data_IF_819187926158
#
_entry.id   IF_819187926158
#
_cell.length_a   1.000
_cell.length_b   1.000
_cell.length_c   1.000
_cell.angle_alpha   90.00
_cell.angle_beta   90.00
_cell.angle_gamma   90.00
#
_symmetry.space_group_name_H-M   'P 1'
#
loop_
_entity.id
_entity.type
_entity.pdbx_description
1 polymer ?
#
# COMPACT_ATOMS: atom_id res chain seq x y z
N UNK A 1 -16.71 -7.96 -8.24
CA UNK A 1 -16.01 -6.99 -8.28
C UNK A 1 -14.39 -6.95 -8.48
N UNK A 2 -14.21 -8.51 -7.07
CA UNK A 2 -13.43 -8.48 -6.46
C UNK A 2 -12.96 -9.95 -7.78
N UNK A 3 -11.88 -10.09 -8.39
CA UNK A 3 -11.50 -11.35 -9.31
C UNK A 3 -10.52 -12.25 -8.18
N UNK A 4 -11.38 -13.14 -8.19
CA UNK A 4 -10.77 -14.62 -7.59
C UNK A 4 -10.02 -15.10 -8.15
N UNK A 5 -8.34 -15.34 -7.78
CA UNK A 5 -7.76 -16.40 -8.74
C UNK A 5 -7.10 -17.30 -7.54
N UNK A 6 -7.28 -18.79 -7.84
CA UNK A 6 -6.87 -19.74 -7.11
C UNK A 6 -5.50 -20.83 -7.88
N UNK A 7 -4.81 -20.33 -6.84
CA UNK A 7 -3.68 -21.59 -7.22
C UNK A 7 -3.17 -22.66 -6.45
N UNK A 8 -2.64 -23.64 -7.20
CA UNK A 8 -1.83 -24.49 -6.45
C UNK A 8 -0.63 -24.92 -5.97
N UNK A 9 -0.47 -24.94 -5.14
CA UNK A 9 1.22 -25.73 -4.90
C UNK A 9 1.28 -26.93 -4.05
N UNK A 10 2.38 -27.56 -3.48
CA UNK A 10 2.26 -29.02 -2.39
C UNK A 10 1.47 -28.74 -1.16
N UNK A 11 1.33 -27.75 -0.74
CA UNK A 11 0.64 -27.03 0.49
C UNK A 11 -0.84 -27.07 0.59
N UNK A 12 -1.63 -27.14 -1.21
CA UNK A 12 -2.74 -27.34 -1.38
C UNK A 12 -3.14 -25.53 -1.74
N UNK A 13 -4.79 -25.40 -2.30
CA UNK A 13 -4.82 -24.15 -2.76
C UNK A 13 -4.51 -22.77 -1.89
N UNK A 14 -4.10 -21.64 -3.10
CA UNK A 14 -4.05 -20.14 -2.50
C UNK A 14 -4.85 -19.42 -3.24
N UNK A 15 -5.85 -18.72 -2.60
CA UNK A 15 -6.60 -18.14 -3.36
C UNK A 15 -6.23 -16.40 -3.09
N UNK A 16 -5.89 -15.74 -4.28
CA UNK A 16 -5.96 -14.70 -3.98
C UNK A 16 -7.15 -13.97 -4.59
N UNK A 17 -7.73 -12.87 -4.02
CA UNK A 17 -8.37 -11.90 -4.20
C UNK A 17 -7.79 -10.28 -4.68
N UNK A 18 -8.32 -10.10 -5.67
CA UNK A 18 -7.77 -9.37 -6.96
C UNK A 18 -8.57 -7.58 -6.51
N UNK A 19 -8.35 -7.04 -5.58
CA UNK A 19 -9.19 -5.52 -5.25
C UNK A 19 -8.44 -4.14 -5.83
N UNK A 20 -8.81 -4.28 -7.12
CA UNK A 20 -8.27 -2.65 -7.66
C UNK A 20 -8.82 -1.45 -6.85
N UNK A 21 -8.35 -0.11 -6.81
CA UNK A 21 -8.69 0.77 -6.66
C UNK A 21 -9.68 1.68 -7.04
N UNK A 22 -10.64 1.55 -5.62
CA UNK A 22 -12.24 1.95 -6.07
C UNK A 22 -12.59 3.27 -5.72
N UNK A 23 -13.79 4.03 -5.89
CA UNK A 23 -14.22 4.95 -5.22
C UNK A 23 -16.08 4.40 -4.56
N UNK A 24 -16.30 4.80 -3.61
CA UNK A 24 -17.51 4.67 -3.66
C UNK A 24 -18.62 4.72 -4.79
N UNK A 25 -18.78 5.89 -5.40
CA UNK A 25 -19.51 6.08 -6.46
C UNK A 25 -18.70 5.28 -7.68
N UNK A 26 -17.72 4.56 -7.88
CA UNK A 26 -17.63 3.38 -9.15
C UNK A 26 -18.48 2.05 -8.97
N UNK A 27 -18.74 1.88 -7.47
CA UNK A 27 -18.89 0.41 -7.30
C UNK A 27 -20.67 0.59 -6.27
N UNK A 28 -21.23 1.94 -6.36
CA UNK A 28 -22.57 1.89 -5.59
C UNK A 28 -23.65 0.80 -6.39
N UNK A 29 -23.47 0.78 -7.39
CA UNK A 29 -23.93 -0.66 -8.06
C UNK A 29 -24.20 -2.21 -7.21
N UNK A 30 -23.29 -1.89 -6.63
CA UNK A 30 -22.71 -2.96 -6.33
C UNK A 30 -23.00 -3.58 -4.32
N UNK A 31 -22.44 -2.35 -3.97
CA UNK A 31 -22.61 -2.30 -2.55
C UNK A 31 -23.49 -1.07 -1.94
N UNK A 32 -24.56 -0.39 -2.86
CA UNK A 32 -25.50 0.26 -2.57
C UNK A 32 -25.39 1.76 -2.25
N UNK A 33 -26.60 2.77 -1.68
CA UNK A 33 -26.16 3.84 -0.96
C UNK A 33 -26.71 4.03 -0.04
N UNK A 34 -26.91 5.06 0.67
CA UNK A 34 -27.59 5.60 2.16
C UNK A 34 -28.85 5.49 2.14
N UNK A 35 -29.62 5.93 2.78
CA UNK A 35 -30.74 6.13 2.64
C UNK A 35 -31.60 7.37 1.80
N UNK A 36 -30.35 7.88 1.50
CA UNK A 36 -30.78 9.37 0.81
C UNK A 36 -30.35 9.15 -0.74
N UNK A 37 -29.91 8.14 -0.76
CA UNK A 37 -29.35 7.58 -2.33
C UNK A 37 -27.75 8.01 -2.40
N UNK A 38 -27.70 9.01 -1.57
CA UNK A 38 -25.90 9.32 -1.55
C UNK A 38 -24.68 7.72 -1.50
N UNK A 39 -23.52 8.54 -2.13
CA UNK A 39 -22.61 7.46 -1.78
C UNK A 39 -22.64 7.28 0.05
N UNK A 40 -22.42 5.73 0.44
CA UNK A 40 -21.65 5.31 1.30
C UNK A 40 -20.21 5.66 1.47
N UNK A 41 -20.05 5.85 3.17
CA UNK A 41 -18.74 6.00 3.27
C UNK A 41 -17.85 4.72 2.52
N UNK A 42 -16.13 5.78 2.70
CA UNK A 42 -15.25 4.38 1.84
C UNK A 42 -14.97 3.34 2.52
N UNK A 43 -15.03 2.82 3.89
CA UNK A 43 -14.77 1.88 5.24
C UNK A 43 -15.93 1.23 4.43
N UNK A 44 -17.00 1.84 4.84
CA UNK A 44 -18.40 0.72 4.59
C UNK A 44 -18.60 0.11 3.30
N UNK A 45 -17.62 0.61 2.24
CA UNK A 45 -17.92 0.16 0.83
C UNK A 45 -17.13 -0.94 1.08
N UNK A 46 -16.13 -0.61 0.93
CA UNK A 46 -14.70 -1.54 0.96
C UNK A 46 -15.45 -2.75 2.10
N UNK A 47 -15.99 -2.84 3.33
CA UNK A 47 -16.74 -4.25 3.88
C UNK A 47 -17.57 -4.93 3.03
N UNK A 48 -18.68 -3.63 2.84
CA UNK A 48 -19.63 -4.76 1.91
C UNK A 48 -18.98 -5.46 0.61
N UNK A 49 -18.07 -4.81 0.05
CA UNK A 49 -16.93 -5.57 -1.25
C UNK A 49 -16.75 -6.88 -0.79
N UNK A 50 -15.89 -6.61 0.59
CA UNK A 50 -15.09 -8.37 1.01
C UNK A 50 -16.15 -8.74 1.33
N UNK A 51 -16.88 -8.37 2.07
CA UNK A 51 -18.66 -9.32 3.03
C UNK A 51 -19.26 -10.03 1.87
N UNK A 52 -19.03 -9.62 0.39
CA UNK A 52 -19.76 -10.56 -0.91
C UNK A 52 -18.86 -11.32 -0.82
N UNK A 53 -17.54 -11.52 -0.25
CA UNK A 53 -16.53 -12.54 -0.80
C UNK A 53 -16.76 -13.97 0.31
N UNK A 54 -17.20 -15.30 -0.69
CA UNK A 54 -17.20 -16.59 0.14
C UNK A 54 -15.32 -17.05 0.88
N UNK A 55 -15.15 -16.23 1.46
CA UNK A 55 -13.82 -16.74 2.07
C UNK A 55 -13.91 -17.93 3.05
N UNK A 56 -13.09 -18.68 2.46
CA UNK A 56 -12.56 -20.29 3.37
C UNK A 56 -12.12 -19.93 4.09
N UNK A 57 -11.77 -20.06 5.23
CA UNK A 57 -10.79 -19.94 6.31
C UNK A 57 -9.65 -20.79 6.15
N UNK A 58 -10.46 -21.97 5.81
CA UNK A 58 -9.24 -22.81 5.95
C UNK A 58 -8.66 -23.37 5.01
N UNK A 59 -8.58 -22.16 3.79
CA UNK A 59 -7.78 -22.02 2.62
C UNK A 59 -6.80 -21.16 2.94
N UNK A 60 -5.40 -20.94 2.42
CA UNK A 60 -4.62 -19.75 2.53
C UNK A 60 -5.24 -18.41 1.39
N UNK A 61 -5.18 -17.20 2.02
CA UNK A 61 -5.95 -16.58 1.68
C UNK A 61 -4.97 -15.31 1.36
N UNK A 62 -4.70 -14.83 0.08
CA UNK A 62 -4.31 -13.41 -0.07
C UNK A 62 -4.83 -12.19 -0.78
N UNK A 63 -5.20 -10.98 0.29
CA UNK A 63 -5.81 -10.15 -0.52
C UNK A 63 -4.57 -9.35 -1.34
N UNK A 64 -4.55 -8.49 -2.45
CA UNK A 64 -3.85 -7.92 -3.09
C UNK A 64 -4.84 -6.73 -3.86
N UNK A 65 -4.64 -5.50 -3.12
CA UNK A 65 -5.61 -4.22 -2.93
C UNK A 65 -4.65 -2.48 -2.68
N UNK A 66 -5.58 -2.28 -3.96
CA UNK A 66 -5.09 -0.24 -3.95
C UNK A 66 -5.63 0.22 -2.94
N UNK A 67 -5.77 0.21 -2.09
CA UNK A 67 -6.86 1.26 -0.98
C UNK A 67 -5.69 1.90 0.33
N UNK A 68 -6.32 2.97 0.84
CA UNK A 68 -5.56 3.42 2.09
C UNK A 68 -6.18 2.84 3.31
N UNK A 69 -5.44 1.75 3.83
CA UNK A 69 -5.85 1.16 5.41
C UNK A 69 -5.28 1.99 6.53
N UNK A 70 -6.00 2.15 7.10
CA UNK A 70 -5.48 2.58 8.59
C UNK A 70 -5.61 1.25 9.75
N UNK A 71 -4.60 1.59 10.99
CA UNK A 71 -5.36 0.83 11.76
C UNK A 71 -6.25 1.19 13.08
N UNK A 72 -6.69 0.65 13.29
CA UNK A 72 -8.43 0.94 14.07
C UNK A 72 -8.53 2.06 14.92
N UNK A 73 -9.04 2.64 14.67
CA UNK A 73 -8.57 4.19 15.91
C UNK A 73 -7.66 4.79 15.27
N UNK A 74 -6.74 4.76 14.48
CA UNK A 74 -6.24 6.22 14.19
C UNK A 74 -6.28 6.94 12.79
N UNK A 75 -6.14 8.44 12.67
CA UNK A 75 -6.58 9.39 12.24
C UNK A 75 -5.34 9.25 10.84
N UNK A 76 -5.58 9.31 10.15
CA UNK A 76 -4.68 9.99 8.29
C UNK A 76 -3.48 10.62 9.20
N UNK A 77 -3.77 12.15 9.47
CA UNK A 77 -2.80 12.85 10.15
C UNK A 77 -1.82 12.27 11.52
N UNK A 78 -2.03 10.93 11.67
CA UNK A 78 -1.24 10.49 12.56
C UNK A 78 -0.02 9.53 11.78
N UNK A 79 -0.41 9.04 10.34
CA UNK A 79 0.37 8.35 9.50
C UNK A 79 1.11 9.15 8.54
N UNK A 80 2.57 9.13 8.69
CA UNK A 80 3.43 10.06 7.26
C UNK A 80 3.29 9.83 5.70
N UNK A 81 2.45 10.33 5.38
CA UNK A 81 2.36 10.70 4.38
C UNK A 81 3.47 10.91 3.16
N UNK A 82 3.96 10.60 2.29
CA UNK A 82 4.99 11.34 1.25
C UNK A 82 4.11 12.20 0.58
N UNK A 83 4.85 13.40 0.11
CA UNK A 83 4.24 14.28 -0.95
C UNK A 83 2.86 14.08 -2.03
N UNK A 84 4.38 12.67 -2.34
CA UNK A 84 3.70 12.22 -4.08
C UNK A 84 2.42 11.51 -3.87
N UNK A 85 2.09 11.34 -2.57
CA UNK A 85 0.54 10.69 -2.19
C UNK A 85 -0.22 11.90 -2.42
N UNK A 86 -1.58 11.83 -3.37
CA UNK A 86 -2.62 12.68 -3.45
C UNK A 86 -3.53 12.44 -2.29
N UNK A 87 -3.09 13.27 -1.41
CA UNK A 87 -4.04 14.24 0.02
C UNK A 87 -5.70 14.33 -0.33
N UNK A 88 -6.40 13.58 0.16
CA UNK A 88 -7.79 13.14 -0.30
C UNK A 88 -8.05 14.92 0.94
N UNK A 89 -8.74 15.40 -0.12
CA UNK A 89 -9.11 16.50 1.47
C UNK A 89 -10.58 15.75 2.36
N UNK A 90 -9.85 15.53 3.38
CA UNK A 90 -11.10 15.24 4.62
C UNK A 90 -10.76 14.24 4.95
N UNK A 91 -10.04 13.17 4.83
CA UNK A 91 -10.02 11.63 5.44
C UNK A 91 -11.09 11.09 4.86
N UNK A 92 -11.74 11.04 3.69
CA UNK A 92 -12.69 10.32 3.06
C UNK A 92 -12.68 9.15 2.65
N UNK A 93 -11.23 8.36 2.26
CA UNK A 93 -10.81 7.42 1.66
C UNK A 93 -10.21 6.53 1.96
N UNK A 94 -10.40 6.62 3.65
CA UNK A 94 -9.58 5.60 4.78
C UNK A 94 -10.58 4.72 5.18
N UNK A 95 -9.68 3.57 4.85
CA UNK A 95 -10.56 2.00 5.26
C UNK A 95 -9.98 1.46 6.83
N UNK A 96 -10.47 0.90 7.49
CA UNK A 96 -9.91 0.23 8.57
C UNK A 96 -9.57 -0.58 8.29
N UNK A 97 -8.54 -1.42 9.04
CA UNK A 97 -7.72 -2.84 9.21
C UNK A 97 -8.84 -3.70 9.03
N UNK A 98 -9.29 -3.84 9.97
CA UNK A 98 -10.39 -4.70 10.28
C UNK A 98 -10.94 -5.95 9.01
N UNK A 99 -10.93 -4.73 7.98
CA UNK A 99 -11.37 -5.92 6.86
C UNK A 99 -10.54 -6.45 6.17
N UNK A 100 -8.98 -6.93 6.85
CA UNK A 100 -8.32 -7.42 6.13
C UNK A 100 -8.07 -8.80 7.21
N UNK A 101 -8.99 -8.89 8.07
CA UNK A 101 -9.16 -9.54 9.49
C UNK A 101 -9.30 -10.99 8.49
N UNK A 102 -9.81 -11.34 7.72
CA UNK A 102 -10.06 -12.81 6.68
C UNK A 102 -9.17 -13.45 5.66
N UNK A 103 -7.71 -12.41 5.32
CA UNK A 103 -6.69 -12.63 5.08
C UNK A 103 -5.13 -12.81 5.97
N UNK A 104 -4.97 -14.23 5.52
CA UNK A 104 -3.28 -14.42 5.58
C UNK A 104 -2.43 -13.52 6.00
N UNK A 105 -2.39 -12.85 4.34
CA UNK A 105 -1.46 -12.12 4.11
C UNK A 105 -2.26 -10.87 3.30
N UNK A 106 -2.10 -9.42 3.47
CA UNK A 106 -2.41 -8.31 2.64
C UNK A 106 -1.44 -7.69 1.55
N UNK A 107 -1.38 -8.10 0.56
CA UNK A 107 -0.16 -7.32 -0.17
C UNK A 107 -1.17 -5.76 -0.38
N UNK A 108 -0.53 -4.26 -0.02
CA UNK A 108 -1.12 -3.07 -0.44
C UNK A 108 -0.22 -2.43 -1.07
N UNK A 109 -0.69 -1.89 -1.66
CA UNK A 109 -0.11 -0.51 -2.87
C UNK A 109 -1.14 0.84 -2.30
N UNK A 110 -0.59 1.75 -2.70
CA UNK A 110 -0.94 2.95 -2.24
C UNK A 110 -0.06 4.28 -1.78
N UNK A 111 0.42 3.26 -0.81
CA UNK A 111 1.55 4.24 0.40
C UNK A 111 3.05 3.72 -0.31
N UNK A 112 3.52 4.93 -0.60
CA UNK A 112 5.23 4.94 -1.32
C UNK A 112 6.11 4.38 -0.22
N UNK A 113 5.49 4.15 1.19
CA UNK A 113 6.62 4.10 2.22
C UNK A 113 6.31 2.58 2.37
N UNK A 114 7.50 2.18 2.60
CA UNK A 114 7.39 0.21 3.45
C UNK A 114 7.11 0.33 4.80
N UNK A 115 5.43 0.15 4.74
CA UNK A 115 5.57 -0.19 6.10
C UNK A 115 4.39 -1.07 6.45
N UNK A 116 4.18 -1.73 7.58
CA UNK A 116 2.97 -2.19 8.05
C UNK A 116 1.55 -2.08 8.67
N UNK A 117 0.99 -2.20 8.50
CA UNK A 117 -0.51 -2.28 8.98
C UNK A 117 -1.57 -2.84 9.89
N UNK A 118 -1.48 -2.62 11.24
CA UNK A 118 -2.42 -3.28 12.09
C UNK A 118 -1.88 -4.61 12.23
N UNK A 119 -1.09 -5.25 11.38
CA UNK A 119 -0.68 -6.91 11.77
C UNK A 119 0.92 -6.68 10.76
N UNK A 120 1.79 -7.58 11.32
CA UNK A 120 2.73 -7.96 10.49
C UNK A 120 2.60 -8.85 8.73
N UNK A 121 1.71 -9.17 9.12
CA UNK A 121 0.45 -9.34 7.55
C UNK A 121 0.31 -8.62 6.35
N UNK A 122 0.02 -7.67 7.19
CA UNK A 122 -0.87 -6.52 5.87
C UNK A 122 0.26 -5.57 6.30
N UNK A 123 0.48 -5.06 4.78
CA UNK A 123 1.88 -4.77 4.37
C UNK A 123 1.56 -3.65 2.82
N UNK A 124 2.38 -2.59 2.93
CA UNK A 124 2.84 -1.66 1.80
C UNK A 124 4.18 -2.16 1.75
N UNK A 125 4.51 -2.64 0.16
CA UNK A 125 5.85 -2.51 0.31
C UNK A 125 6.61 -1.18 -0.34
N UNK A 126 5.45 -0.16 -0.35
CA UNK A 126 6.14 1.02 -0.87
C UNK A 126 6.12 0.74 -2.40
N UNK A 127 7.21 2.03 -2.74
CA UNK A 127 7.48 1.95 -4.17
C UNK A 127 8.62 1.17 -4.85
N UNK A 128 9.23 0.83 -5.67
CA UNK A 128 10.29 0.16 -5.79
C UNK A 128 11.10 1.27 -6.28
N UNK A 129 10.82 2.62 -6.92
CA UNK A 129 11.93 3.57 -6.87
C UNK A 129 11.25 4.32 -6.05
N UNK A 130 11.75 5.51 -5.79
CA UNK A 130 11.73 6.82 -5.17
C UNK A 130 10.99 7.43 -6.36
N UNK A 131 9.75 8.13 -5.90
CA UNK A 131 8.98 8.70 -7.33
C UNK A 131 9.18 10.29 -6.98
N UNK A 132 9.63 10.78 -5.75
CA UNK A 132 9.78 11.80 -5.20
C UNK A 132 10.94 11.80 -4.17
N UNK A 133 10.94 13.77 -4.41
CA UNK A 133 12.44 14.07 -3.76
C UNK A 133 12.26 13.89 -2.08
N UNK A 134 10.99 14.27 -1.50
CA UNK A 134 10.98 13.05 -0.12
C UNK A 134 10.92 11.78 0.36
N UNK A 135 11.12 11.08 -0.94
CA UNK A 135 11.64 9.80 -0.50
C UNK A 135 13.09 9.28 -0.89
N UNK A 136 13.75 10.29 -1.10
CA UNK A 136 15.12 10.09 -1.56
C UNK A 136 16.25 9.45 -0.43
N UNK A 137 15.53 9.47 0.79
CA UNK A 137 16.29 8.71 2.42
C UNK A 137 15.21 7.35 2.14
N UNK A 138 14.85 7.12 1.58
CA UNK A 138 14.34 5.73 1.80
C UNK A 138 14.71 4.65 1.23
N UNK A 139 14.75 3.51 1.90
CA UNK A 139 15.39 2.15 1.73
C UNK A 139 14.14 1.59 0.71
N UNK A 140 14.12 1.35 -1.07
CA UNK A 140 13.31 0.81 -1.95
C UNK A 140 13.68 -0.49 -1.92
N UNK A 141 12.64 -1.57 -1.98
CA UNK A 141 12.42 -3.00 -1.88
C UNK A 141 11.05 -3.30 -2.34
N UNK A 142 11.34 -4.86 -2.37
CA UNK A 142 9.81 -5.78 -2.47
C UNK A 142 9.73 -6.62 -1.26
N UNK A 143 8.50 -7.45 -0.92
CA UNK A 143 8.70 -8.45 -0.16
C UNK A 143 8.29 -9.41 -0.59
N UNK A 144 9.38 -10.32 -0.08
CA UNK A 144 8.76 -11.90 -0.46
C UNK A 144 8.07 -12.56 0.27
N UNK A 145 7.40 -13.49 -0.14
CA UNK A 145 6.11 -14.13 0.99
C UNK A 145 6.01 -15.07 0.69
N UNK A 146 6.69 -15.87 1.26
CA UNK A 146 6.73 -17.57 1.15
C UNK A 146 5.31 -18.09 2.10
N UNK A 147 4.53 -18.90 1.92
CA UNK A 147 3.32 -19.24 2.65
C UNK A 147 2.91 -21.24 2.19
N UNK A 148 3.84 -21.25 3.21
CA UNK A 148 3.59 -23.06 3.15
C UNK A 148 2.29 -23.77 3.49
N UNK A 149 2.05 -24.25 4.52
CA UNK A 149 0.96 -24.66 5.37
C UNK A 149 -0.12 -23.32 5.72
N UNK A 150 -1.86 -23.97 5.62
CA UNK A 150 -2.03 -22.27 6.42
C UNK A 150 -1.64 -21.78 8.15
N UNK A 151 -1.54 -20.99 7.58
CA UNK A 151 -0.79 -19.92 9.13
C UNK A 151 0.39 -19.95 8.95
N UNK A 152 1.15 -20.85 8.38
CA UNK A 152 2.52 -20.68 7.84
C UNK A 152 3.29 -19.34 7.14
N UNK A 153 3.15 -18.32 7.58
CA UNK A 153 3.59 -17.43 6.62
C UNK A 153 4.93 -16.72 6.96
N UNK A 154 6.09 -16.85 5.85
CA UNK A 154 7.31 -15.56 6.53
C UNK A 154 7.41 -14.55 5.74
N UNK A 155 8.36 -13.76 5.78
CA UNK A 155 8.11 -12.27 4.78
C UNK A 155 9.26 -12.15 5.24
N UNK A 156 10.39 -11.94 4.02
CA UNK A 156 11.51 -11.08 3.69
C UNK A 156 11.58 -10.07 2.86
N UNK A 157 12.29 -9.02 3.40
CA UNK A 157 12.21 -7.68 2.56
C UNK A 157 13.57 -8.01 2.11
N UNK A 158 13.28 -7.74 0.38
CA UNK A 158 14.75 -7.55 -0.36
C UNK A 158 14.77 -6.09 -0.85
N UNK A 159 16.16 -5.60 -0.51
CA UNK A 159 16.24 -4.15 -1.37
C UNK A 159 16.13 -3.98 -2.58
N UNK A 160 16.13 -2.96 -3.46
CA UNK A 160 16.30 -2.82 -4.77
C UNK A 160 17.24 -1.55 -4.45
N UNK A 161 18.06 -1.69 -5.83
CA UNK A 161 19.27 -0.87 -5.81
C UNK A 161 18.59 -0.03 -7.37
N UNK A 162 18.52 1.11 -7.46
CA UNK A 162 18.04 1.76 -8.20
C UNK A 162 19.91 2.30 -9.43
N UNK A 163 19.37 2.16 -10.61
CA UNK A 163 20.62 2.37 -11.68
C UNK A 163 20.68 3.82 -11.28
N UNK A 164 19.98 4.74 -11.14
CA UNK A 164 19.94 6.33 -10.86
C UNK A 164 19.26 6.20 -9.30
N UNK A 165 19.74 6.91 -8.65
CA UNK A 165 19.30 7.19 -7.45
C UNK A 165 18.33 8.88 -7.22
N UNK A 166 17.71 8.79 -6.39
CA UNK A 166 16.87 10.35 -6.03
C UNK A 166 17.75 10.69 -4.71
N UNK A 167 18.13 11.96 -5.01
CA UNK A 167 19.42 12.50 -4.00
C UNK A 167 19.08 14.32 -3.55
N UNK A 168 19.06 14.66 -2.39
CA UNK A 168 19.41 15.92 -2.12
C UNK A 168 20.80 16.21 -1.49
N UNK A 169 21.21 17.24 -2.40
CA UNK A 169 22.78 17.54 -2.19
C UNK A 169 22.06 19.05 -1.98
N UNK A 170 23.16 19.45 -0.27
CA UNK A 170 22.91 20.96 0.15
C UNK A 170 24.00 21.51 0.10
N UNK A 171 24.52 22.68 -0.51
CA UNK A 171 26.04 23.14 0.02
C UNK A 171 26.15 24.43 -0.76
N UNK A 172 27.56 24.83 -1.20
CA UNK A 172 28.09 26.14 -2.00
C UNK A 172 27.59 25.42 -3.22
N UNK A 173 27.93 26.48 -4.52
CA UNK A 173 27.99 26.28 -5.67
C UNK A 173 28.98 25.07 -5.87
N UNK A 174 30.30 25.66 -5.32
CA UNK A 174 31.41 25.30 -5.57
C UNK A 174 31.50 23.61 -4.95
N UNK A 175 31.06 23.18 -3.87
CA UNK A 175 30.48 21.66 -3.12
C UNK A 175 29.77 20.89 -4.19
N UNK A 176 28.20 21.69 -4.19
CA UNK A 176 27.83 21.02 -5.30
C UNK A 176 27.71 20.36 -6.43
N UNK A 177 29.02 21.18 -7.11
CA UNK A 177 29.84 20.79 -8.57
C UNK A 177 30.45 19.66 -8.20
N UNK A 178 31.34 19.90 -7.29
CA UNK A 178 32.07 18.40 -6.89
C UNK A 178 31.51 16.80 -6.39
N UNK A 179 30.03 17.22 -6.31
CA UNK A 179 29.44 16.20 -5.79
C UNK A 179 29.04 15.37 -7.38
N UNK A 180 28.57 15.94 -8.14
CA UNK A 180 28.13 15.82 -10.10
C UNK A 180 28.05 14.39 -9.90
N UNK A 181 27.41 14.01 -10.51
CA UNK A 181 26.92 12.31 -10.23
C UNK A 181 25.88 12.22 -11.82
N UNK A 182 25.73 10.45 -11.84
CA UNK A 182 24.64 10.25 -12.86
C UNK A 182 23.23 10.49 -12.29
N UNK A 183 22.89 10.40 -11.03
CA UNK A 183 22.12 10.73 -9.99
C UNK A 183 21.03 11.91 -10.83
N UNK A 184 19.51 11.11 -9.93
CA UNK A 184 18.33 12.69 -9.73
C UNK A 184 18.27 13.55 -8.94
N UNK A 185 19.14 14.83 -9.24
CA UNK A 185 20.03 15.68 -7.73
C UNK A 185 19.07 17.03 -7.47
N UNK A 186 18.31 16.86 -6.03
CA UNK A 186 17.63 18.13 -6.03
C UNK A 186 18.71 18.83 -5.24
N UNK A 187 19.10 20.06 -5.57
CA UNK A 187 20.07 21.27 -5.40
C UNK A 187 19.67 22.43 -4.09
N UNK A 188 20.42 22.59 -2.52
CA UNK A 188 19.84 23.49 -1.97
C UNK A 188 21.20 23.94 -1.57
N UNK A 189 21.28 25.36 -2.35
CA UNK A 189 22.07 26.27 -2.22
C UNK A 189 22.36 26.92 -0.71
N UNK A 190 23.05 27.27 -0.72
CA UNK A 190 23.59 27.85 0.59
C UNK A 190 24.21 29.07 0.45
N UNK A 191 25.26 29.64 -0.67
CA UNK A 191 25.60 30.52 -0.83
C UNK A 191 24.98 31.81 -1.27
N UNK A 192 25.03 33.08 -0.40
CA UNK A 192 23.91 34.58 -1.26
C UNK A 192 24.56 35.15 -2.26
#
# INVERSE_FOLDING_TARGET
YIEKVTLNDAYGEVNFYLLPFVKPSMVKQITGTDKNGNNISYNETLHRLIDRETINQNKRNVLVSHQFYLPTGKKAEEIERMYSEMRTVGNIDEVSVDVLENFDYAALGHIHKPMKVGSEFYRYCGTPLACSVSEAQQQKGVVMVEMEEKGSTKMTALPLTPLHQVRVIKGTLEEVLREACGDYVTVILTDK
#
